data_IF_452204745632
#
_entry.id   IF_452204745632
#
_cell.length_a   1.000
_cell.length_b   1.000
_cell.length_c   1.000
_cell.angle_alpha   90.00
_cell.angle_beta   90.00
_cell.angle_gamma   90.00
#
_symmetry.space_group_name_H-M   'P 1'
#
loop_
_entity.id
_entity.type
_entity.pdbx_description
1 polymer ?
#
# COMPACT_ATOMS: atom_id res chain seq x y z
N UNK A 1 -7.13 -7.38 34.77
CA UNK A 1 -5.92 -8.78 34.09
C UNK A 1 -5.54 -8.38 32.92
N UNK A 2 -4.46 -6.92 32.77
CA UNK A 2 -3.79 -6.66 31.72
C UNK A 2 -2.74 -7.84 31.05
N UNK A 3 -3.15 -7.74 30.02
CA UNK A 3 -2.68 -9.44 28.91
C UNK A 3 -1.40 -8.27 28.22
N UNK A 4 0.08 -8.05 29.46
CA UNK A 4 1.29 -7.88 28.84
C UNK A 4 1.75 -8.40 27.57
N UNK A 5 2.09 -8.18 26.64
CA UNK A 5 2.36 -8.96 25.24
C UNK A 5 3.87 -9.17 25.70
N UNK A 6 4.37 -10.60 26.10
CA UNK A 6 5.25 -10.89 26.02
C UNK A 6 6.63 -10.47 24.65
N UNK A 7 7.04 -9.71 24.75
CA UNK A 7 8.43 -9.17 23.87
C UNK A 7 8.98 -10.40 23.47
N UNK A 8 9.13 -11.00 21.88
CA UNK A 8 9.85 -12.10 21.91
C UNK A 8 11.34 -11.79 22.62
N UNK A 9 11.70 -12.97 22.79
CA UNK A 9 13.05 -12.91 22.93
C UNK A 9 14.03 -13.08 22.02
N UNK A 10 15.13 -12.04 21.89
CA UNK A 10 16.08 -11.42 21.16
C UNK A 10 15.91 -12.15 19.78
N UNK A 11 16.11 -13.87 20.05
CA UNK A 11 16.97 -14.52 18.75
C UNK A 11 15.64 -15.24 18.06
N UNK A 12 14.22 -15.35 18.49
CA UNK A 12 13.20 -15.47 17.16
C UNK A 12 12.93 -14.16 16.67
N UNK A 13 13.37 -13.10 17.09
CA UNK A 13 12.99 -11.56 15.98
C UNK A 13 13.62 -11.51 15.08
N UNK A 14 15.03 -12.17 15.17
CA UNK A 14 16.04 -11.68 13.86
C UNK A 14 15.50 -12.88 13.25
N UNK A 15 15.41 -13.90 13.20
CA UNK A 15 14.92 -15.23 12.23
C UNK A 15 13.47 -14.53 11.57
N UNK A 16 12.75 -13.94 12.95
CA UNK A 16 10.51 -13.65 12.09
C UNK A 16 11.44 -12.80 11.11
N UNK A 17 12.08 -11.38 11.44
CA UNK A 17 12.38 -10.54 10.50
C UNK A 17 12.72 -11.07 9.19
N UNK A 18 13.93 -12.20 9.16
CA UNK A 18 15.02 -12.55 7.94
C UNK A 18 13.56 -13.52 7.19
N UNK A 19 12.84 -14.00 7.71
CA UNK A 19 11.70 -14.59 7.14
C UNK A 19 10.36 -14.00 6.62
N UNK A 20 10.23 -12.27 7.06
CA UNK A 20 9.49 -11.70 6.40
C UNK A 20 10.12 -10.83 5.14
N UNK A 21 11.32 -10.36 5.52
CA UNK A 21 12.08 -9.91 4.66
C UNK A 21 12.29 -10.94 2.94
N UNK A 22 12.08 -11.98 3.50
CA UNK A 22 12.43 -13.22 2.19
C UNK A 22 11.22 -13.44 1.60
N UNK A 23 9.76 -13.09 2.08
CA UNK A 23 8.79 -13.52 1.83
C UNK A 23 8.67 -11.83 0.97
N UNK A 24 8.66 -10.87 1.56
CA UNK A 24 8.33 -9.79 0.48
C UNK A 24 9.33 -9.82 -0.78
N UNK A 25 10.37 -9.76 -0.25
CA UNK A 25 11.43 -10.34 -1.63
C UNK A 25 10.88 -11.64 -2.25
N UNK A 26 10.14 -12.30 -1.75
CA UNK A 26 9.74 -13.45 -3.03
C UNK A 26 8.26 -12.77 -3.44
N UNK A 27 7.39 -11.89 -2.58
CA UNK A 27 6.40 -11.67 -3.76
C UNK A 27 6.51 -10.18 -3.95
N UNK A 28 7.76 -9.23 -4.28
CA UNK A 28 8.13 -8.41 -5.05
C UNK A 28 8.47 -9.19 -6.67
N UNK A 29 9.08 -10.01 -6.54
CA UNK A 29 9.41 -10.75 -7.65
C UNK A 29 8.62 -11.71 -8.67
N UNK A 30 7.78 -12.24 -8.15
CA UNK A 30 6.66 -13.11 -8.33
C UNK A 30 5.52 -12.28 -8.69
N UNK A 31 5.50 -11.15 -8.45
CA UNK A 31 4.27 -10.16 -8.28
C UNK A 31 3.79 -10.46 -10.16
N UNK A 32 4.07 -10.63 -11.20
CA UNK A 32 2.85 -11.18 -12.17
C UNK A 32 2.73 -12.57 -12.15
N UNK A 33 3.35 -13.43 -11.19
CA UNK A 33 2.49 -14.47 -11.46
C UNK A 33 1.57 -14.67 -10.42
N UNK A 34 1.11 -13.43 -9.53
CA UNK A 34 0.31 -12.88 -8.34
C UNK A 34 -0.05 -14.82 -7.79
N UNK A 35 0.98 -14.72 -6.69
CA UNK A 35 1.14 -16.31 -5.80
C UNK A 35 0.05 -16.62 -4.86
N UNK A 36 -0.09 -17.71 -4.46
CA UNK A 36 -1.10 -17.69 -4.08
C UNK A 36 -0.32 -17.78 -2.54
N UNK A 37 -0.75 -17.85 -1.21
CA UNK A 37 -0.63 -17.58 -0.07
C UNK A 37 0.03 -19.20 0.29
N UNK A 38 0.22 -20.21 0.18
CA UNK A 38 0.80 -21.62 0.01
C UNK A 38 2.09 -21.35 -0.48
N UNK A 39 2.19 -20.62 -1.43
CA UNK A 39 3.74 -20.60 -2.38
C UNK A 39 4.51 -19.64 -1.59
N UNK A 40 3.79 -18.81 -1.06
CA UNK A 40 4.56 -17.56 -0.21
C UNK A 40 5.59 -18.14 1.33
N UNK A 41 4.33 -19.27 1.52
CA UNK A 41 4.50 -20.16 2.80
C UNK A 41 5.76 -21.47 2.71
N UNK A 42 5.42 -21.70 1.14
CA UNK A 42 6.73 -22.98 1.21
C UNK A 42 8.27 -22.13 0.94
N UNK A 43 7.86 -21.10 0.19
CA UNK A 43 9.62 -20.26 -0.50
C UNK A 43 10.16 -19.80 1.26
N UNK A 44 8.98 -19.57 2.25
CA UNK A 44 10.01 -19.44 4.14
C UNK A 44 9.61 -20.27 4.91
N UNK A 45 9.52 -21.89 4.32
CA UNK A 45 9.70 -22.89 5.07
C UNK A 45 8.61 -22.94 6.33
N UNK A 46 7.29 -22.47 6.03
CA UNK A 46 6.04 -22.16 7.04
C UNK A 46 5.02 -23.06 6.46
N UNK A 47 4.15 -23.32 7.32
CA UNK A 47 2.88 -23.36 7.04
C UNK A 47 2.18 -22.31 6.55
N UNK A 48 0.76 -22.23 5.69
CA UNK A 48 0.13 -20.97 5.54
C UNK A 48 -0.13 -20.26 6.68
N UNK A 49 -0.59 -21.43 7.71
CA UNK A 49 -1.53 -20.36 8.46
C UNK A 49 -0.47 -19.80 9.34
N UNK A 50 1.14 -20.54 9.82
CA UNK A 50 1.87 -19.31 10.78
C UNK A 50 2.45 -18.60 9.88
N UNK A 51 2.75 -18.59 8.61
CA UNK A 51 3.25 -17.71 7.45
C UNK A 51 2.15 -16.80 7.44
N UNK A 52 0.73 -16.90 7.67
CA UNK A 52 -0.65 -15.67 7.87
C UNK A 52 0.10 -14.71 8.86
N UNK A 53 0.17 -15.71 10.36
CA UNK A 53 0.18 -15.02 11.19
C UNK A 53 1.65 -14.20 12.05
N UNK A 54 2.58 -14.70 11.18
CA UNK A 54 3.86 -13.91 11.48
C UNK A 54 3.80 -12.77 10.40
N UNK A 55 3.76 -12.75 9.51
CA UNK A 55 3.88 -11.57 8.41
C UNK A 55 3.03 -10.51 9.07
N UNK A 56 1.63 -10.94 9.47
CA UNK A 56 0.73 -9.76 9.86
C UNK A 56 0.88 -8.97 10.98
N UNK A 57 2.19 -10.17 12.07
CA UNK A 57 2.71 -9.45 13.18
C UNK A 57 3.79 -8.47 13.16
N UNK A 58 4.50 -8.92 11.73
CA UNK A 58 5.81 -7.97 11.12
C UNK A 58 5.54 -6.42 9.98
N UNK A 59 4.50 -7.05 9.40
CA UNK A 59 4.12 -6.25 8.64
C UNK A 59 2.71 -5.37 8.93
N UNK A 60 2.21 -5.88 9.99
CA UNK A 60 0.86 -5.00 9.89
C UNK A 60 -0.67 -5.58 9.30
N UNK A 61 -0.15 -5.91 7.96
CA UNK A 61 -0.77 -7.00 6.98
C UNK A 61 -0.95 -7.83 6.59
N UNK A 62 -2.25 -8.38 5.98
CA UNK A 62 -1.96 -9.75 5.18
C UNK A 62 -1.25 -9.60 4.40
N UNK A 63 -0.46 -11.36 4.04
CA UNK A 63 0.63 -11.56 2.52
C UNK A 63 -0.35 -11.16 1.51
N UNK A 64 -1.88 -11.11 1.43
CA UNK A 64 -2.57 -11.07 0.28
C UNK A 64 -2.91 -9.46 0.28
N UNK A 65 -2.63 -8.76 1.30
CA UNK A 65 -3.29 -7.20 1.09
C UNK A 65 -2.41 -6.69 0.47
N UNK A 66 -0.84 -7.12 1.43
CA UNK A 66 0.53 -6.64 0.77
C UNK A 66 0.66 -6.61 -0.50
N UNK A 67 0.53 -7.92 -1.56
CA UNK A 67 0.31 -8.24 -2.64
C UNK A 67 -0.90 -7.48 -3.34
N UNK A 68 -1.73 -7.18 -3.30
CA UNK A 68 -2.50 -5.87 -3.63
C UNK A 68 -1.99 -4.76 -3.53
N UNK A 69 -1.45 -4.56 -2.52
CA UNK A 69 -0.34 -3.12 -2.47
C UNK A 69 0.75 -3.04 -4.00
N UNK A 70 1.18 -4.10 -3.87
CA UNK A 70 2.39 -4.14 -5.02
C UNK A 70 1.96 -4.77 -6.44
N UNK A 71 0.38 -4.95 -6.55
CA UNK A 71 -0.16 -4.91 -7.86
C UNK A 71 -0.52 -3.58 -8.05
N UNK A 72 -1.19 -2.78 -7.09
CA UNK A 72 -1.61 -0.97 -7.53
C UNK A 72 -0.08 -0.57 -7.30
N UNK A 73 0.77 -0.30 -6.67
CA UNK A 73 2.08 0.43 -7.19
C UNK A 73 2.94 -0.07 -8.37
N UNK A 74 2.66 -1.08 -8.64
CA UNK A 74 3.41 -1.57 -9.94
C UNK A 74 2.53 -0.66 -10.66
N UNK A 75 1.04 -1.12 -10.76
CA UNK A 75 -0.40 -0.60 -12.06
C UNK A 75 0.54 1.07 -12.21
N UNK A 76 0.47 1.53 -11.04
CA UNK A 76 0.61 3.33 -11.22
C UNK A 76 1.88 3.90 -11.70
N UNK A 77 2.82 3.12 -11.55
CA UNK A 77 3.80 3.27 -12.53
C UNK A 77 3.90 3.05 -14.10
N UNK A 78 2.87 1.64 -14.69
CA UNK A 78 2.76 1.86 -15.77
C UNK A 78 1.68 3.07 -16.11
N UNK A 79 0.77 3.48 -15.42
CA UNK A 79 -0.29 4.21 -16.00
C UNK A 79 0.20 5.67 -16.00
N UNK A 80 1.30 6.19 -15.57
CA UNK A 80 2.23 7.11 -15.29
C UNK A 80 3.12 7.64 -16.40
N UNK A 81 3.78 5.81 -16.82
CA UNK A 81 4.26 5.82 -18.51
C UNK A 81 3.25 5.63 -19.36
N UNK A 82 1.63 5.93 -19.72
CA UNK A 82 0.90 6.58 -20.39
C UNK A 82 0.17 5.20 -21.10
N UNK A 83 0.35 3.73 -19.93
CA UNK A 83 -0.23 2.58 -20.26
C UNK A 83 -2.00 2.85 -20.34
N UNK A 84 -2.69 1.88 -20.92
CA UNK A 84 -4.08 2.20 -20.72
C UNK A 84 -4.21 1.15 -19.59
N UNK A 85 -5.66 1.14 -18.68
CA UNK A 85 -5.99 0.83 -17.79
C UNK A 85 -6.28 -0.82 -18.00
N UNK A 86 -7.03 -0.83 -19.28
CA UNK A 86 -6.59 -2.63 -19.61
C UNK A 86 -5.36 -3.23 -19.85
N UNK A 87 -3.84 -2.75 -19.96
CA UNK A 87 -2.51 -3.00 -20.25
C UNK A 87 -1.82 -3.19 -18.66
N UNK A 88 -2.42 -1.51 -18.31
CA UNK A 88 -1.72 -1.71 -16.93
C UNK A 88 -2.19 -3.43 -15.80
N UNK A 89 -3.80 -3.48 -16.13
CA UNK A 89 -4.46 -4.67 -15.27
C UNK A 89 -4.09 -6.32 -16.13
N UNK A 90 -3.29 -6.09 -17.17
CA UNK A 90 -2.92 -7.28 -17.56
C UNK A 90 -1.38 -7.44 -16.83
N UNK A 91 -0.96 -6.43 -17.50
CA UNK A 91 1.12 -6.95 -17.21
C UNK A 91 1.19 -6.55 -15.64
N UNK A 92 0.02 -6.03 -14.87
CA UNK A 92 0.31 -6.36 -13.20
C UNK A 92 -0.64 -7.96 -12.93
N UNK A 93 -0.49 -8.94 -13.97
CA UNK A 93 -0.99 -10.06 -13.80
C UNK A 93 -2.44 -10.20 -13.04
N UNK A 94 -3.47 -9.31 -13.28
CA UNK A 94 -4.53 -9.12 -13.15
C UNK A 94 -5.46 -10.02 -14.59
N UNK A 95 -6.89 -10.35 -13.47
CA UNK A 95 -7.72 -10.84 -15.06
C UNK A 95 -8.35 -9.58 -15.51
N UNK A 96 -7.87 -8.45 -15.52
CA UNK A 96 -8.71 -7.59 -16.17
C UNK A 96 -8.79 -6.06 -15.51
N UNK A 97 -9.83 -5.23 -16.12
CA UNK A 97 -9.69 -3.69 -15.75
C UNK A 97 -10.56 -3.91 -13.88
N UNK A 98 -11.50 -4.74 -14.15
CA UNK A 98 -12.46 -4.75 -12.90
C UNK A 98 -11.61 -4.97 -11.62
N UNK A 99 -10.87 -5.76 -11.69
CA UNK A 99 -9.90 -6.29 -10.27
C UNK A 99 -9.12 -4.54 -10.11
N UNK A 100 -8.38 -4.28 -11.23
CA UNK A 100 -7.63 -3.26 -10.65
C UNK A 100 -8.49 -1.91 -10.30
N UNK A 101 -9.77 -1.72 -10.85
CA UNK A 101 -10.38 -0.82 -10.10
C UNK A 101 -10.84 -1.35 -8.96
N UNK A 102 -11.12 -2.70 -8.44
CA UNK A 102 -11.61 -2.80 -7.22
C UNK A 102 -10.18 -2.20 -6.05
N UNK A 103 -8.90 -2.84 -6.63
CA UNK A 103 -7.80 -2.36 -6.31
C UNK A 103 -7.61 -1.04 -5.37
N UNK A 104 -7.57 -0.08 -6.52
CA UNK A 104 -7.55 0.73 -6.93
C UNK A 104 -8.33 1.88 -5.63
N UNK A 105 -9.67 1.48 -5.77
CA UNK A 105 -10.77 2.15 -4.84
C UNK A 105 -10.22 1.51 -3.63
N UNK A 106 -10.03 -0.01 -3.40
CA UNK A 106 -9.88 0.48 -2.13
C UNK A 106 -8.69 0.74 -1.31
N UNK A 107 -7.53 1.06 -1.92
CA UNK A 107 -6.62 1.54 -1.95
C UNK A 107 -6.02 2.19 -2.02
N UNK A 108 -6.08 3.76 -3.01
CA UNK A 108 -5.90 4.89 -3.07
C UNK A 108 -7.29 5.95 -3.13
N UNK A 109 -7.95 4.95 -3.04
CA UNK A 109 -9.89 6.14 -2.43
C UNK A 109 -9.59 6.63 -3.73
N UNK A 110 -9.72 6.08 -5.23
CA UNK A 110 -10.08 6.68 -6.47
C UNK A 110 -10.05 5.59 -7.74
N UNK A 111 -10.34 6.14 -8.49
CA UNK A 111 -10.36 4.80 -9.50
C UNK A 111 -8.79 4.77 -10.55
N UNK A 112 -8.18 3.51 -11.30
CA UNK A 112 -7.21 4.01 -12.27
C UNK A 112 -7.03 5.11 -13.22
N UNK A 113 -8.77 5.60 -13.59
CA UNK A 113 -8.88 6.51 -14.80
C UNK A 113 -8.35 8.16 -14.18
N UNK A 114 -9.26 8.16 -12.64
CA UNK A 114 -8.77 9.37 -12.01
C UNK A 114 -7.74 9.36 -11.56
N UNK A 115 -6.67 8.22 -11.16
CA UNK A 115 -5.37 8.48 -11.19
C UNK A 115 -4.38 8.52 -12.04
N UNK A 116 -5.05 8.14 -13.21
CA UNK A 116 -3.91 8.18 -14.75
C UNK A 116 -4.41 9.96 -14.89
N UNK A 117 -5.39 10.62 -14.69
CA UNK A 117 -6.22 11.99 -14.69
C UNK A 117 -5.22 13.07 -13.29
N UNK A 118 -4.57 12.52 -12.80
CA UNK A 118 -3.71 13.56 -11.94
C UNK A 118 -5.43 13.81 -11.11
N UNK A 119 -5.91 13.12 -10.61
CA UNK A 119 -6.66 13.67 -9.95
C UNK A 119 -8.21 14.47 -10.94
N UNK A 120 -8.34 14.14 -12.09
CA UNK A 120 -9.15 15.17 -12.99
C UNK A 120 -10.54 14.96 -12.34
N UNK A 121 -11.47 15.64 -12.07
CA UNK A 121 -12.64 15.55 -11.57
C UNK A 121 -12.94 15.12 -9.78
N UNK A 122 -11.76 14.99 -9.36
CA UNK A 122 -11.70 14.96 -7.98
C UNK A 122 -12.23 15.76 -7.13
N UNK A 123 -12.57 16.19 -5.65
CA UNK A 123 -12.23 16.91 -4.63
C UNK A 123 -11.78 16.54 -3.97
N UNK A 124 -10.38 16.80 -3.24
CA UNK A 124 -9.99 16.04 -2.38
C UNK A 124 -9.57 16.80 -0.95
N UNK A 125 -10.32 17.35 -0.18
CA UNK A 125 -10.30 17.97 1.09
C UNK A 125 -8.68 17.71 1.99
N UNK A 126 -8.15 18.90 2.18
CA UNK A 126 -7.05 17.76 3.34
C UNK A 126 -7.24 18.93 4.58
N UNK A 127 -6.04 18.51 5.47
CA UNK A 127 -6.16 18.98 6.77
C UNK A 127 -5.21 18.11 7.57
N UNK A 128 -4.16 19.51 8.65
CA UNK A 128 -3.59 18.38 9.37
C UNK A 128 -4.01 17.98 10.83
N UNK A 129 -3.60 16.68 11.64
CA UNK A 129 -4.16 15.86 12.65
C UNK A 129 -2.98 15.50 13.55
N UNK A 130 -3.65 15.64 14.77
CA UNK A 130 -2.57 14.80 15.35
C UNK A 130 -2.05 13.41 15.78
N UNK A 131 -1.20 13.07 15.72
CA UNK A 131 -1.17 11.31 15.59
C UNK A 131 -0.51 10.78 16.52
N UNK A 132 0.19 9.33 17.11
CA UNK A 132 1.03 9.39 18.00
C UNK A 132 2.51 9.49 16.92
N UNK A 133 2.50 9.63 16.12
CA UNK A 133 3.91 10.06 15.69
C UNK A 133 4.10 11.89 14.64
N UNK A 134 3.50 12.38 15.37
CA UNK A 134 3.33 13.82 15.61
C UNK A 134 2.30 14.71 14.36
N UNK A 135 2.45 15.70 14.35
CA UNK A 135 1.32 16.20 13.11
C UNK A 135 1.32 15.29 11.67
N UNK A 136 0.12 15.09 11.32
CA UNK A 136 0.21 14.51 10.27
C UNK A 136 -0.47 15.57 9.11
N UNK A 137 -0.54 15.65 7.67
CA UNK A 137 -1.73 16.19 6.77
C UNK A 137 -1.88 15.35 6.25
N UNK A 138 -3.12 14.91 6.22
CA UNK A 138 -4.33 13.86 5.71
C UNK A 138 -4.79 14.87 4.24
N UNK A 139 -4.76 13.59 3.47
CA UNK A 139 -6.04 14.24 2.33
C UNK A 139 -6.97 13.19 1.91
N UNK A 140 -8.56 13.63 1.59
CA UNK A 140 -9.35 12.71 1.27
C UNK A 140 -10.29 12.83 0.30
N UNK A 141 -10.79 12.07 -0.76
CA UNK A 141 -12.02 12.09 -1.33
C UNK A 141 -12.76 11.85 -0.62
N UNK A 142 -14.04 12.11 -2.21
CA UNK A 142 -15.15 11.02 -1.09
C UNK A 142 -15.52 9.98 -0.90
N UNK A 143 -14.35 8.95 -1.47
CA UNK A 143 -14.36 8.00 -1.26
C UNK A 143 -12.92 7.22 -0.07
N UNK A 144 -12.67 8.30 0.51
CA UNK A 144 -11.67 8.02 2.04
C UNK A 144 -10.20 8.85 1.84
N UNK A 145 -9.44 8.20 2.46
CA UNK A 145 -7.90 9.13 2.38
C UNK A 145 -7.35 8.66 1.07
N UNK A 146 -6.49 9.72 0.37
CA UNK A 146 -5.64 9.17 -0.65
C UNK A 146 -4.53 9.71 -0.73
N UNK A 147 -4.11 10.24 0.43
CA UNK A 147 -3.03 10.99 1.11
C UNK A 147 -2.48 10.88 2.98
N UNK A 148 -1.26 10.65 3.24
CA UNK A 148 -1.00 10.97 4.44
C UNK A 148 0.08 10.93 4.44
N UNK A 149 1.10 12.16 5.19
CA UNK A 149 2.30 12.29 5.91
C UNK A 149 2.41 13.09 7.10
N UNK A 150 3.44 12.09 7.75
CA UNK A 150 4.08 12.88 9.10
C UNK A 150 4.78 14.25 8.59
N UNK A 151 4.13 15.32 9.34
CA UNK A 151 5.02 16.84 9.38
C UNK A 151 6.57 16.30 10.06
N UNK A 152 7.44 17.37 9.46
CA UNK A 152 8.69 17.49 10.25
C UNK A 152 8.79 18.30 11.33
N UNK A 153 9.99 18.30 12.11
CA UNK A 153 9.85 18.94 13.27
C UNK A 153 9.07 20.10 13.64
N UNK A 154 9.20 20.98 12.70
CA UNK A 154 9.34 22.75 12.20
C UNK A 154 7.40 22.43 11.88
N UNK A 155 6.65 21.37 12.00
CA UNK A 155 5.37 21.38 11.82
C UNK A 155 4.73 21.98 10.73
N UNK A 156 5.76 22.28 9.22
CA UNK A 156 5.69 23.00 8.77
C UNK A 156 4.88 22.05 7.23
N UNK A 157 4.09 22.57 6.64
CA UNK A 157 3.02 21.84 5.67
C UNK A 157 3.31 22.16 4.05
N UNK A 158 4.12 23.22 3.99
CA UNK A 158 4.67 23.67 2.51
C UNK A 158 4.78 22.72 1.95
N UNK A 159 5.80 21.42 2.22
CA UNK A 159 6.43 20.19 1.46
C UNK A 159 5.51 19.59 1.44
N UNK A 160 4.34 19.22 1.78
CA UNK A 160 4.06 18.30 1.82
C UNK A 160 2.38 18.74 0.52
N UNK A 161 1.72 19.81 1.27
CA UNK A 161 1.02 20.76 0.13
C UNK A 161 1.54 21.03 -1.11
N UNK A 162 2.85 21.24 -1.74
CA UNK A 162 3.61 20.79 -2.59
C UNK A 162 3.47 19.69 -3.57
N UNK A 163 3.33 18.42 -2.60
CA UNK A 163 3.48 17.20 -2.97
C UNK A 163 2.06 16.89 -3.45
N UNK A 164 0.98 17.47 -2.40
CA UNK A 164 -0.26 17.03 -3.00
C UNK A 164 -0.50 17.44 -3.99
N UNK A 165 -0.54 18.70 -4.34
CA UNK A 165 -0.79 19.69 -5.25
C UNK A 165 0.01 19.12 -6.54
N UNK A 166 1.34 18.66 -6.43
CA UNK A 166 1.93 18.30 -7.53
C UNK A 166 1.31 16.87 -8.12
N UNK A 167 1.50 16.16 -6.92
CA UNK A 167 0.63 14.31 -7.01
C UNK A 167 -0.91 14.70 -7.94
N UNK A 168 -1.71 15.42 -7.34
CA UNK A 168 -3.02 15.56 -7.37
C UNK A 168 -3.02 17.05 -8.72
N UNK A 169 -2.40 17.17 -9.68
CA UNK A 169 -2.63 18.57 -10.50
C UNK A 169 -4.23 18.80 -11.24
N UNK A 170 -4.32 17.74 -11.28
CA UNK A 170 -6.28 17.93 -11.98
C UNK A 170 -7.10 17.84 -10.72
N UNK A 171 -6.61 17.49 -9.06
CA UNK A 171 -7.81 17.95 -8.58
C UNK A 171 -8.22 19.11 -8.10
N UNK A 172 -9.20 19.42 -7.57
CA UNK A 172 -9.77 20.86 -6.30
C UNK A 172 -9.29 20.11 -5.43
N UNK A 173 -8.16 21.32 -4.30
CA UNK A 173 -7.91 21.31 -3.14
C UNK A 173 -8.70 21.94 -2.50
#
# INVERSE_FOLDING_TARGET
>A
MINTPTAPLLGSAGDDYRRVEAAIAFLDRELPQQPELSEVAAATGLSPYHFQRLFRRWAGVSPKRFLQLLTVEHAKTLLEGDASVLDAALDSGLSGPGRLHDHFVNLEAMTPGEFKRRGEGLDIAWGVHPSPFGPMLVAATGRGLCHAAFLGPDGSTAAEEATLAHRWSGARL
#
